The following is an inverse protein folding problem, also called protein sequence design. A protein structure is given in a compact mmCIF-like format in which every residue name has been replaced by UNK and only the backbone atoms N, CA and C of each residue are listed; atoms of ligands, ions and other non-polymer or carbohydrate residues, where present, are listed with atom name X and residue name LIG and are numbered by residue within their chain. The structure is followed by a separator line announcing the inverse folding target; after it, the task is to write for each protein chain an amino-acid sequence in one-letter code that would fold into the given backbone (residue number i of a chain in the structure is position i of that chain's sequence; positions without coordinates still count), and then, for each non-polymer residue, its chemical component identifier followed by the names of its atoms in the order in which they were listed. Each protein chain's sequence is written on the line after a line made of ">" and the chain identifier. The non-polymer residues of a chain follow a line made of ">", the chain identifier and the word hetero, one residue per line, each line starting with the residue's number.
data_IF_455692057483
#
_entry.id   IF_455692057483
#
_cell.length_a   1.000
_cell.length_b   1.000
_cell.length_c   1.000
_cell.angle_alpha   90.00
_cell.angle_beta   90.00
_cell.angle_gamma   90.00
#
_symmetry.space_group_name_H-M   'P 1'
#
loop_
_entity.id
_entity.type
_entity.pdbx_description
1 polymer ?
#
# COMPACT_ATOMS: atom_id res chain seq x y z
N UNK A 1 13.46 8.34 -37.44
CA UNK A 1 13.61 9.30 -36.56
C UNK A 1 11.89 9.46 -35.56
N UNK A 2 10.71 8.67 -36.54
CA UNK A 2 9.19 8.60 -35.74
C UNK A 2 9.22 7.23 -35.04
N UNK A 3 9.85 6.52 -35.04
CA UNK A 3 9.31 5.13 -34.32
C UNK A 3 9.78 5.68 -33.11
N UNK A 4 11.31 5.98 -32.36
CA UNK A 4 11.40 6.14 -30.76
C UNK A 4 10.46 7.12 -30.26
N UNK A 5 9.55 8.93 -30.99
CA UNK A 5 8.55 9.67 -30.22
C UNK A 5 7.37 9.14 -30.15
N UNK A 6 7.03 7.62 -30.75
CA UNK A 6 5.77 7.04 -30.32
C UNK A 6 5.71 6.18 -29.13
N UNK A 7 6.91 5.30 -29.28
CA UNK A 7 7.30 4.64 -28.07
C UNK A 7 7.24 5.38 -26.82
N UNK A 8 7.97 6.74 -26.34
CA UNK A 8 7.79 7.50 -25.28
C UNK A 8 6.66 8.11 -25.34
N UNK A 9 5.68 8.31 -26.05
CA UNK A 9 4.14 8.89 -25.88
C UNK A 9 3.41 7.72 -25.45
N UNK A 10 3.41 6.50 -25.75
CA UNK A 10 2.61 5.29 -25.63
C UNK A 10 3.07 4.90 -23.96
N UNK A 11 4.70 4.98 -23.82
CA UNK A 11 4.57 5.10 -22.02
C UNK A 11 4.18 6.25 -21.50
N UNK A 12 4.11 7.30 -21.68
CA UNK A 12 3.80 8.50 -20.93
C UNK A 12 2.39 7.70 -21.02
N UNK A 13 1.90 7.76 -21.53
CA UNK A 13 0.35 8.21 -21.62
C UNK A 13 0.17 6.94 -20.36
N UNK A 14 0.61 5.22 -20.32
CA UNK A 14 0.42 4.31 -19.51
C UNK A 14 1.00 4.83 -18.22
N UNK A 15 1.57 5.66 -18.13
CA UNK A 15 2.22 6.12 -16.42
C UNK A 15 1.37 6.77 -15.71
N UNK A 16 0.49 7.85 -16.82
CA UNK A 16 -0.66 8.59 -16.36
C UNK A 16 -1.75 7.73 -16.25
N UNK A 17 -2.40 6.80 -17.27
CA UNK A 17 -3.10 5.80 -16.31
C UNK A 17 -3.09 5.00 -15.48
N UNK A 18 -1.87 4.76 -15.23
CA UNK A 18 -1.69 3.90 -13.80
C UNK A 18 -1.49 4.87 -12.43
N UNK A 19 -1.38 6.16 -12.30
CA UNK A 19 -1.36 7.17 -11.70
C UNK A 19 -2.54 7.71 -11.12
N UNK A 20 -3.58 7.70 -12.23
CA UNK A 20 -4.72 8.00 -12.39
C UNK A 20 -5.64 6.53 -11.69
N UNK A 21 -5.51 5.82 -12.15
CA UNK A 21 -5.65 4.43 -11.20
C UNK A 21 -5.53 4.45 -9.92
N UNK A 22 -4.52 4.60 -9.52
CA UNK A 22 -4.00 5.06 -7.74
C UNK A 22 -4.68 5.77 -7.57
N UNK A 23 -5.02 7.06 -7.68
CA UNK A 23 -6.10 7.89 -7.49
C UNK A 23 -7.31 7.65 -7.05
N UNK A 24 -7.94 7.22 -8.18
CA UNK A 24 -9.12 6.44 -8.27
C UNK A 24 -9.67 4.85 -7.17
N UNK A 25 -8.52 4.32 -6.88
CA UNK A 25 -8.17 3.07 -6.21
C UNK A 25 -8.17 3.62 -4.73
N UNK A 26 -7.14 4.80 -4.30
CA UNK A 26 -6.94 5.45 -2.73
C UNK A 26 -9.04 6.09 -2.53
N UNK A 27 -8.94 6.49 -3.49
CA UNK A 27 -10.76 7.38 -3.28
C UNK A 27 -11.59 6.23 -3.10
N UNK A 28 -11.85 5.26 -3.36
CA UNK A 28 -12.66 4.03 -3.49
C UNK A 28 -12.37 2.87 -2.10
N UNK A 29 -11.06 3.39 -1.97
CA UNK A 29 -10.59 2.33 -0.27
C UNK A 29 -11.23 3.46 0.51
N UNK A 30 -11.08 4.60 0.36
CA UNK A 30 -11.70 5.70 1.58
C UNK A 30 -13.11 5.93 2.00
N UNK A 31 -12.94 5.69 0.81
CA UNK A 31 -14.95 5.89 0.56
C UNK A 31 -16.07 4.78 0.93
N UNK A 32 -15.07 3.25 0.79
CA UNK A 32 -15.62 2.21 1.19
C UNK A 32 -15.54 2.37 2.54
N UNK A 33 -14.57 2.82 3.53
CA UNK A 33 -14.37 2.78 4.70
C UNK A 33 -15.08 3.65 5.32
N UNK A 34 -15.62 4.33 4.93
CA UNK A 34 -17.09 5.12 5.63
C UNK A 34 -18.22 5.14 4.98
N UNK A 35 -18.11 4.16 3.81
CA UNK A 35 -19.64 4.24 3.48
C UNK A 35 -20.11 2.72 3.87
N UNK A 36 -19.30 2.06 4.84
CA UNK A 36 -19.76 0.23 5.17
C UNK A 36 -20.72 0.67 6.79
N UNK A 37 -21.00 2.08 6.99
CA UNK A 37 -21.93 2.45 8.18
C UNK A 37 -23.14 2.70 7.94
N UNK A 38 -24.31 1.72 7.80
CA UNK A 38 -25.76 1.72 7.80
C UNK A 38 -26.24 2.68 8.74
N UNK A 39 -25.34 2.89 9.73
CA UNK A 39 -25.63 3.97 10.95
C UNK A 39 -24.76 5.48 10.99
N UNK A 40 -25.63 6.05 11.76
CA UNK A 40 -25.36 7.77 11.46
C UNK A 40 -24.32 7.85 12.27
N UNK A 41 -23.21 8.26 11.46
CA UNK A 41 -21.67 8.33 11.74
C UNK A 41 -21.39 8.62 12.91
N UNK A 42 -21.83 9.91 13.43
CA UNK A 42 -22.23 10.55 15.06
C UNK A 42 -22.09 9.42 16.25
N UNK A 43 -22.93 8.40 16.02
CA UNK A 43 -23.38 7.26 17.12
C UNK A 43 -22.13 6.06 17.27
N UNK A 44 -21.56 5.97 16.02
CA UNK A 44 -20.36 5.03 16.02
C UNK A 44 -19.19 5.96 16.97
N UNK A 45 -18.81 7.06 16.82
CA UNK A 45 -17.77 7.77 17.67
C UNK A 45 -18.28 8.51 18.53
N UNK A 46 -18.67 7.80 19.44
CA UNK A 46 -19.45 8.64 20.67
C UNK A 46 -17.71 8.45 21.52
N UNK A 47 -17.91 9.32 22.79
CA UNK A 47 -16.67 8.86 23.78
C UNK A 47 -16.70 7.76 24.72
N UNK A 48 -18.09 7.14 24.73
CA UNK A 48 -17.70 5.92 25.12
C UNK A 48 -17.29 4.39 24.49
N UNK A 49 -17.75 4.69 23.27
CA UNK A 49 -17.29 3.74 22.47
C UNK A 49 -15.77 3.89 22.03
N UNK A 50 -15.25 5.22 21.80
CA UNK A 50 -13.87 5.37 21.95
C UNK A 50 -13.31 4.87 22.93
N UNK A 51 -13.66 4.75 24.09
CA UNK A 51 -13.11 4.69 25.24
C UNK A 51 -13.04 2.98 25.37
N UNK A 52 -14.02 2.26 25.24
CA UNK A 52 -14.59 0.72 25.23
C UNK A 52 -13.42 0.44 23.94
N UNK A 53 -13.08 1.09 23.00
CA UNK A 53 -11.84 0.17 21.92
C UNK A 53 -10.87 0.75 22.43
N UNK A 54 -10.67 1.51 23.50
CA UNK A 54 -9.42 1.57 23.60
C UNK A 54 -9.05 0.66 25.24
N UNK A 55 -9.70 0.61 25.51
CA UNK A 55 -9.62 -0.83 26.45
C UNK A 55 -9.34 -1.72 26.08
N UNK A 56 -9.39 -2.14 25.25
CA UNK A 56 -9.35 -3.81 24.37
C UNK A 56 -9.25 -3.40 22.93
N UNK A 57 -7.75 -2.76 22.65
CA UNK A 57 -7.25 -2.57 21.24
C UNK A 57 -6.91 -3.56 20.08
N UNK A 58 -6.96 -4.47 20.66
CA UNK A 58 -6.73 -5.99 20.06
C UNK A 58 -7.89 -6.77 19.56
N UNK A 59 -9.37 -6.54 19.92
CA UNK A 59 -10.71 -6.81 19.95
C UNK A 59 -11.26 -5.88 18.76
N UNK A 60 -10.79 -4.48 19.04
CA UNK A 60 -11.43 -3.55 18.23
C UNK A 60 -10.09 -2.44 17.45
N UNK A 61 -9.83 -3.73 16.46
CA UNK A 61 -8.70 -2.99 16.18
C UNK A 61 -9.29 -2.30 14.46
N UNK A 62 -10.21 -2.93 13.78
CA UNK A 62 -10.96 -2.34 12.75
C UNK A 62 -11.57 -1.49 12.69
N UNK A 63 -12.24 -1.11 13.97
CA UNK A 63 -13.09 0.16 15.11
C UNK A 63 -12.17 1.04 14.89
N UNK A 64 -11.48 1.09 15.69
CA UNK A 64 -9.88 2.00 15.91
C UNK A 64 -9.52 2.52 14.76
N UNK A 65 -9.39 1.69 13.99
CA UNK A 65 -8.85 2.30 12.75
C UNK A 65 -9.89 3.07 11.55
N UNK A 66 -10.97 2.42 11.46
CA UNK A 66 -11.91 3.62 11.33
C UNK A 66 -12.69 4.80 11.69
N UNK A 67 -12.07 4.96 13.03
CA UNK A 67 -12.38 5.93 14.28
C UNK A 67 -11.35 6.61 13.70
N UNK A 68 -9.94 6.71 13.68
CA UNK A 68 -9.01 7.01 13.27
C UNK A 68 -8.90 7.31 11.73
N UNK A 69 -9.32 7.28 10.76
CA UNK A 69 -9.20 7.43 9.56
C UNK A 69 -10.69 8.36 9.47
N UNK A 70 -11.89 8.12 10.15
CA UNK A 70 -12.51 9.49 10.40
C UNK A 70 -12.00 10.39 11.52
N UNK A 71 -11.74 10.78 11.63
CA UNK A 71 -11.03 11.73 12.85
C UNK A 71 -9.82 12.44 11.55
N UNK A 72 -9.37 11.79 10.77
CA UNK A 72 -7.81 12.11 10.27
C UNK A 72 -8.56 13.14 9.07
N UNK A 73 -10.00 12.52 8.25
CA UNK A 73 -11.02 13.12 7.64
C UNK A 73 -11.38 14.47 8.37
N UNK A 74 -11.71 14.30 9.40
CA UNK A 74 -12.60 15.43 10.06
C UNK A 74 -12.09 16.61 11.01
N UNK A 75 -10.99 16.23 11.49
CA UNK A 75 -9.97 17.11 12.01
C UNK A 75 -8.69 17.57 11.52
N UNK A 76 -8.67 18.79 10.97
CA UNK A 76 -7.40 19.71 10.39
C UNK A 76 -6.03 19.54 11.41
N UNK A 77 -6.65 19.76 12.85
CA UNK A 77 -5.32 19.57 13.52
C UNK A 77 -5.03 18.07 13.55
N UNK A 78 -5.52 17.15 13.73
CA UNK A 78 -4.85 15.60 13.95
C UNK A 78 -4.11 15.75 12.46
N UNK A 79 -4.69 15.75 11.43
CA UNK A 79 -4.52 15.54 9.93
C UNK A 79 -2.39 16.43 9.56
N UNK A 80 -2.81 17.58 10.21
CA UNK A 80 -1.29 18.31 10.57
C UNK A 80 -0.64 17.70 11.32
N UNK A 81 -1.37 16.89 12.57
CA UNK A 81 -0.26 16.27 13.76
C UNK A 81 0.92 15.36 12.82
N UNK A 82 -0.10 14.39 12.14
CA UNK A 82 0.54 13.18 11.33
C UNK A 82 1.41 13.68 10.06
N UNK A 83 0.74 14.74 9.47
CA UNK A 83 1.66 15.65 8.29
C UNK A 83 3.12 15.92 8.91
N UNK A 84 2.31 16.48 10.04
CA UNK A 84 4.11 17.15 10.80
C UNK A 84 5.07 16.00 11.19
N UNK A 85 4.78 14.76 11.53
CA UNK A 85 5.73 13.63 11.77
C UNK A 85 6.33 12.92 10.44
N UNK A 86 5.53 12.69 9.35
CA UNK A 86 5.72 12.51 8.44
C UNK A 86 7.03 13.20 7.92
N UNK A 87 6.97 14.77 7.85
CA UNK A 87 7.53 15.71 7.22
C UNK A 87 8.87 15.85 8.73
N UNK A 88 8.97 15.31 9.49
CA UNK A 88 10.47 15.42 9.87
C UNK A 88 11.04 13.98 9.85
N UNK A 89 10.41 13.21 9.11
CA UNK A 89 11.11 11.62 8.65
C UNK A 89 12.28 12.33 7.41
N UNK A 90 13.55 12.33 7.38
CA UNK A 90 13.97 12.26 6.10
C UNK A 90 14.35 10.89 6.06
N UNK A 91 13.79 10.46 5.54
CA UNK A 91 13.45 8.98 4.52
C UNK A 91 14.68 8.93 3.52
N UNK A 92 15.33 9.48 3.68
CA UNK A 92 17.02 9.05 2.95
C UNK A 92 17.32 7.39 3.32
N UNK A 93 17.56 6.93 2.25
CA UNK A 93 18.22 5.76 2.00
C UNK A 93 19.35 5.66 1.69
N UNK A 94 20.87 4.43 2.05
CA UNK A 94 21.63 4.39 1.13
C UNK A 94 21.33 2.73 1.08
N UNK A 95 21.95 2.07 0.08
CA UNK A 95 22.39 0.76 -0.46
C UNK A 95 23.24 0.68 -0.23
N UNK A 96 23.71 -0.31 0.87
CA UNK A 96 24.93 -1.21 0.97
C UNK A 96 25.16 -2.57 0.41
N UNK A 97 26.67 -2.87 -0.45
CA UNK A 97 26.22 -4.51 -0.39
C UNK A 97 26.17 -5.28 1.10
N UNK A 98 25.47 -6.39 1.02
CA UNK A 98 25.44 -7.20 2.63
C UNK A 98 26.37 -8.47 2.29
N UNK A 99 27.27 -8.65 3.19
CA UNK A 99 27.68 -10.24 2.72
C UNK A 99 28.37 -10.49 1.93
N UNK A 100 29.17 -9.76 1.34
CA UNK A 100 30.37 -9.47 -0.43
C UNK A 100 31.67 -9.71 1.00
N UNK A 101 32.10 -10.71 0.44
CA UNK A 101 33.38 -11.21 0.91
C UNK A 101 34.24 -10.66 0.01
N UNK A 102 34.77 -9.27 0.61
CA UNK A 102 36.40 -8.81 -0.55
C UNK A 102 37.00 -9.49 -1.29
N UNK A 103 37.46 -10.87 -1.00
CA UNK A 103 38.74 -11.80 -1.22
C UNK A 103 37.64 -12.57 -3.24
N UNK A 104 36.83 -13.06 -2.52
CA UNK A 104 35.98 -14.10 -3.35
C UNK A 104 35.23 -13.18 -4.45
N UNK A 105 34.76 -12.20 -4.52
CA UNK A 105 33.79 -11.18 -5.00
C UNK A 105 34.23 -10.48 -6.22
N UNK A 106 33.65 -11.01 -7.46
CA UNK A 106 33.94 -10.26 -8.66
C UNK A 106 33.80 -8.72 -8.56
N UNK A 107 34.35 -7.99 -8.52
CA UNK A 107 33.79 -6.60 -7.94
C UNK A 107 32.84 -5.70 -9.50
N UNK A 108 32.89 -6.66 -10.72
CA UNK A 108 32.64 -6.61 -12.00
C UNK A 108 30.35 -6.19 -12.08
N UNK A 109 30.96 -7.48 -11.13
CA UNK A 109 29.27 -8.21 -10.97
C UNK A 109 28.48 -7.60 -10.10
N UNK A 110 29.76 -7.11 -8.95
CA UNK A 110 28.71 -6.57 -7.92
C UNK A 110 28.19 -5.52 -8.02
N UNK A 111 29.38 -4.29 -8.85
CA UNK A 111 29.04 -3.27 -8.99
C UNK A 111 28.01 -3.33 -10.45
N UNK A 112 27.72 -4.11 -10.96
CA UNK A 112 26.58 -4.26 -11.97
C UNK A 112 25.22 -4.44 -11.24
N UNK A 113 25.34 -5.11 -10.17
CA UNK A 113 24.08 -5.90 -9.06
C UNK A 113 24.02 -4.54 -8.42
N UNK A 114 24.64 -3.59 -8.03
CA UNK A 114 24.50 -2.46 -7.57
C UNK A 114 23.68 -1.80 -7.89
N UNK A 115 24.02 -1.60 -9.17
CA UNK A 115 23.16 -0.28 -10.40
C UNK A 115 22.55 -1.20 -10.52
N UNK A 116 21.84 -2.02 -10.40
CA UNK A 116 20.59 -2.45 -10.74
C UNK A 116 19.42 -2.09 -9.74
N UNK A 117 20.14 -2.74 -8.56
CA UNK A 117 19.35 -2.03 -7.42
C UNK A 117 19.06 -0.11 -7.29
N UNK A 118 20.26 0.63 -6.97
CA UNK A 118 20.05 1.55 -7.75
C UNK A 118 18.88 2.12 -8.52
N UNK A 119 18.91 1.55 -9.75
CA UNK A 119 18.03 1.66 -10.47
C UNK A 119 16.75 1.60 -10.05
N UNK A 120 16.36 0.45 -9.50
CA UNK A 120 15.14 0.02 -9.04
C UNK A 120 14.78 0.79 -7.81
N UNK A 121 15.21 1.48 -6.80
CA UNK A 121 15.29 2.11 -5.69
C UNK A 121 14.17 3.91 -6.42
N UNK A 122 15.58 3.91 -7.60
CA UNK A 122 14.96 5.14 -8.33
C UNK A 122 13.69 4.86 -8.90
N UNK A 123 13.85 4.24 -9.55
CA UNK A 123 12.21 3.82 -10.34
C UNK A 123 10.96 3.34 -9.40
N UNK A 124 11.21 3.39 -8.17
CA UNK A 124 10.12 3.06 -6.88
C UNK A 124 9.61 4.49 -6.45
N UNK A 125 11.12 5.55 -6.47
CA UNK A 125 10.57 6.75 -6.33
C UNK A 125 10.46 6.41 -4.53
N UNK A 126 11.71 6.01 -4.37
CA UNK A 126 10.99 5.87 -2.20
C UNK A 126 11.21 7.13 -1.88
N UNK A 127 11.60 8.27 -1.95
CA UNK A 127 11.47 9.83 -0.82
C UNK A 127 10.23 9.87 -1.21
N UNK A 128 9.51 9.75 -2.61
CA UNK A 128 8.14 10.09 -2.62
C UNK A 128 6.93 9.33 -2.24
N UNK A 129 6.99 7.98 -2.22
CA UNK A 129 6.34 6.60 -1.76
C UNK A 129 6.44 6.55 -0.61
N UNK A 130 7.48 6.54 0.28
CA UNK A 130 7.67 6.21 1.49
C UNK A 130 7.27 7.13 2.64
N UNK A 131 6.98 8.40 2.31
CA UNK A 131 5.91 9.63 3.56
C UNK A 131 5.24 8.81 3.00
N UNK A 132 3.88 8.88 1.71
CA UNK A 132 2.93 8.19 2.07
C UNK A 132 2.61 6.86 2.95
N UNK A 133 3.56 6.32 2.75
CA UNK A 133 3.48 4.69 3.57
C UNK A 133 3.25 4.95 4.88
N UNK A 134 4.34 5.64 5.27
CA UNK A 134 4.46 6.15 6.51
C UNK A 134 3.32 7.20 7.18
N UNK A 135 2.48 7.79 6.70
CA UNK A 135 1.13 8.73 6.97
C UNK A 135 0.21 7.82 7.29
N UNK A 136 -0.03 6.39 6.07
CA UNK A 136 -0.92 5.47 6.43
C UNK A 136 -0.70 4.94 7.97
N UNK A 137 0.71 4.26 7.92
CA UNK A 137 1.01 3.91 9.30
C UNK A 137 0.93 4.63 10.58
N UNK A 138 1.07 5.55 10.49
CA UNK A 138 0.92 7.13 11.48
C UNK A 138 -0.88 6.64 11.70
N UNK A 139 -1.68 6.75 10.76
CA UNK A 139 -2.93 6.79 10.73
C UNK A 139 -3.49 5.59 11.15
N UNK A 140 -2.99 4.28 10.73
CA UNK A 140 -3.39 3.21 10.66
C UNK A 140 -2.80 1.94 11.13
N UNK A 141 -1.82 2.24 11.59
CA UNK A 141 -0.89 1.45 12.58
C UNK A 141 -0.08 0.40 11.68
N UNK A 142 -0.66 0.04 10.20
CA UNK A 142 -0.53 -0.96 9.36
C UNK A 142 -0.42 -0.60 8.43
N UNK A 143 0.62 -0.68 7.61
CA UNK A 143 0.65 -0.49 5.88
C UNK A 143 0.32 -1.74 5.15
N UNK A 144 -0.20 -2.34 4.16
CA UNK A 144 -0.43 -3.39 3.28
C UNK A 144 0.43 -2.72 1.89
N UNK A 145 0.70 -3.60 1.44
CA UNK A 145 0.63 -2.65 -0.24
C UNK A 145 1.23 -4.09 -1.02
N UNK A 146 0.80 -4.07 -2.22
CA UNK A 146 1.57 -4.73 -3.39
C UNK A 146 2.23 -3.70 -4.49
N UNK A 147 3.15 -4.71 -4.71
CA UNK A 147 4.24 -3.91 -5.97
C UNK A 147 3.51 -3.99 -7.46
N UNK A 148 3.17 -3.10 -7.90
CA UNK A 148 2.70 -3.16 -9.60
C UNK A 148 4.45 -2.82 -9.95
N UNK A 149 4.87 -4.00 -10.87
CA UNK A 149 6.22 -3.52 -11.66
C UNK A 149 6.34 -3.57 -12.94
N UNK A 150 6.53 -2.56 -13.88
CA UNK A 150 6.75 -2.10 -15.50
C UNK A 150 8.06 -2.16 -15.42
N UNK A 151 8.46 -2.47 -16.86
CA UNK A 151 9.42 -2.38 -17.04
C UNK A 151 10.63 -0.73 -16.62
N UNK A 152 9.66 0.51 -16.17
CA UNK A 152 10.68 1.46 -15.99
C UNK A 152 10.49 2.18 -14.72
N UNK A 153 8.99 1.63 -14.05
CA UNK A 153 8.61 1.70 -12.63
C UNK A 153 8.15 0.64 -11.76
N UNK A 154 8.27 1.26 -10.76
CA UNK A 154 7.62 0.73 -9.40
C UNK A 154 7.17 1.58 -8.99
N UNK A 155 5.87 0.61 -8.45
CA UNK A 155 4.75 1.60 -7.92
C UNK A 155 4.11 0.47 -6.72
N UNK A 156 4.25 1.04 -5.62
CA UNK A 156 3.14 0.32 -4.20
C UNK A 156 2.31 0.56 -3.96
N UNK A 157 1.50 -0.07 -4.22
CA UNK A 157 -0.35 0.05 -4.46
C UNK A 157 -0.49 -0.68 -2.90
N UNK A 158 -1.63 0.60 -2.30
CA UNK A 158 -2.23 0.19 -0.88
C UNK A 158 -3.03 -0.41 -1.09
N UNK A 159 -3.10 -1.59 -0.16
CA UNK A 159 -4.48 -2.91 0.20
C UNK A 159 -5.29 -2.39 0.93
N UNK A 160 -6.13 -2.82 1.26
CA UNK A 160 -7.29 -2.25 2.18
C UNK A 160 -7.23 -3.10 3.52
N UNK A 161 -6.59 -2.79 4.44
CA UNK A 161 -5.88 -3.08 5.81
C UNK A 161 -7.05 -3.99 6.43
N UNK A 162 -8.69 -4.00 6.25
CA UNK A 162 -9.30 -4.79 7.26
C UNK A 162 -9.89 -5.98 6.28
N UNK A 163 -8.89 -6.30 5.03
CA UNK A 163 -8.59 -7.96 3.90
C UNK A 163 -7.36 -8.12 4.08
N UNK A 164 -6.48 -7.44 5.02
CA UNK A 164 -5.23 -8.27 5.11
C UNK A 164 -4.94 -8.74 6.24
N UNK A 165 -3.80 -9.33 6.63
CA UNK A 165 -3.45 -10.41 8.05
C UNK A 165 -2.40 -10.74 7.81
N UNK A 166 -1.46 -11.08 8.78
CA UNK A 166 0.20 -11.68 9.39
C UNK A 166 -0.47 -13.13 9.12
N UNK A 167 -0.12 -14.21 8.23
CA UNK A 167 -0.29 -15.80 8.33
C UNK A 167 1.06 -16.12 8.95
N UNK A 168 2.29 -15.74 8.93
CA UNK A 168 3.23 -16.28 9.27
C UNK A 168 4.64 -15.43 9.63
N UNK A 169 5.29 -15.44 10.53
CA UNK A 169 6.46 -14.24 10.15
C UNK A 169 7.99 -15.79 10.15
N UNK A 170 8.83 -15.51 9.24
CA UNK A 170 9.59 -15.89 8.77
C UNK A 170 11.30 -15.15 8.69
N UNK A 171 12.14 -15.51 10.28
CA UNK A 171 12.79 -14.59 10.46
C UNK A 171 12.21 -13.04 10.42
N UNK A 172 12.63 -12.25 9.29
CA UNK A 172 12.31 -10.81 9.06
C UNK A 172 11.69 -10.44 8.81
N UNK A 173 10.79 -11.68 7.66
CA UNK A 173 9.90 -11.61 6.51
C UNK A 173 8.53 -11.89 7.07
N UNK A 174 7.48 -11.07 6.89
CA UNK A 174 6.00 -10.91 7.43
C UNK A 174 5.41 -11.93 6.30
N UNK A 175 4.67 -12.96 6.35
CA UNK A 175 3.82 -13.51 5.26
C UNK A 175 2.47 -12.70 5.02
N UNK A 176 1.97 -11.97 4.54
CA UNK A 176 0.70 -10.99 4.36
C UNK A 176 -0.74 -12.12 3.57
N UNK A 177 -1.53 -12.41 3.77
CA UNK A 177 -2.87 -12.68 2.93
C UNK A 177 -4.08 -11.83 3.27
N UNK A 178 -4.92 -11.97 2.05
CA UNK A 178 -5.71 -11.05 1.53
C UNK A 178 -6.74 -11.93 1.37
N UNK A 179 -7.62 -11.50 2.29
CA UNK A 179 -9.30 -11.75 2.08
C UNK A 179 -10.04 -11.64 0.76
N UNK A 180 -9.94 -12.56 -0.40
CA UNK A 180 -10.74 -12.21 -1.93
C UNK A 180 -12.29 -11.53 -1.36
N UNK A 181 -12.88 -11.96 0.14
CA UNK A 181 -14.34 -11.33 -0.37
C UNK A 181 -14.26 -10.14 -0.43
N UNK A 182 -13.50 -9.77 -0.17
CA UNK A 182 -13.37 -8.02 -0.74
C UNK A 182 -14.02 -7.68 -2.33
N UNK A 183 -13.85 -8.60 -2.52
CA UNK A 183 -13.59 -8.29 -4.21
C UNK A 183 -15.57 -8.79 -4.56
N UNK A 184 -16.15 -9.68 -3.48
CA UNK A 184 -17.42 -10.26 -3.77
C UNK A 184 -18.92 -9.21 -4.01
N UNK A 185 -18.39 -7.74 -3.26
CA UNK A 185 -19.09 -6.76 -4.12
C UNK A 185 -18.85 -5.60 -4.79
N UNK A 186 -17.53 -5.83 -5.04
CA UNK A 186 -16.43 -4.83 -5.64
C UNK A 186 -15.62 -5.60 -6.57
N UNK A 187 -16.59 -6.39 -7.57
CA UNK A 187 -15.54 -6.89 -8.46
C UNK A 187 -15.04 -6.08 -9.94
N UNK A 188 -15.98 -4.89 -10.02
CA UNK A 188 -15.14 -3.94 -10.69
C UNK A 188 -14.14 -3.80 -10.54
N UNK A 189 -13.70 -3.22 -9.20
CA UNK A 189 -12.19 -2.79 -9.20
C UNK A 189 -11.22 -4.39 -8.98
N UNK A 190 -11.53 -5.35 -9.38
CA UNK A 190 -10.43 -6.02 -9.75
C UNK A 190 -9.46 -5.99 -11.03
N UNK A 191 -9.86 -4.93 -12.01
CA UNK A 191 -9.04 -4.67 -13.04
C UNK A 191 -7.79 -3.80 -12.65
N UNK A 192 -7.85 -3.11 -11.31
CA UNK A 192 -7.19 -1.92 -11.24
C UNK A 192 -6.41 -2.81 -9.88
N UNK A 193 -6.27 -4.32 -9.80
CA UNK A 193 -5.54 -5.07 -9.31
C UNK A 193 -4.49 -6.00 -10.37
N UNK A 194 -3.24 -6.42 -9.56
CA UNK A 194 -1.97 -6.93 -10.10
C UNK A 194 -2.94 -8.36 -10.84
N UNK A 195 -2.61 -8.65 -11.98
CA UNK A 195 -3.00 -9.92 -12.49
C UNK A 195 -3.22 -11.12 -12.02
N UNK A 196 -2.24 -11.38 -10.86
CA UNK A 196 -2.05 -12.19 -9.59
C UNK A 196 -3.16 -12.37 -8.97
N UNK A 197 -3.77 -11.02 -8.18
CA UNK A 197 -4.76 -10.98 -7.72
C UNK A 197 -6.03 -11.67 -8.36
N UNK A 198 -6.67 -11.11 -9.66
CA UNK A 198 -7.33 -11.28 -10.74
C UNK A 198 -7.28 -12.98 -11.05
N UNK A 199 -6.64 -13.66 -10.86
CA UNK A 199 -6.12 -15.27 -11.46
C UNK A 199 -6.50 -15.58 -9.64
N UNK A 200 -5.98 -15.50 -8.92
CA UNK A 200 -6.70 -15.90 -7.21
C UNK A 200 -7.75 -15.70 -6.62
N UNK A 201 -8.53 -14.71 -7.17
CA UNK A 201 -9.75 -14.45 -6.98
C UNK A 201 -10.76 -15.37 -7.86
N UNK A 202 -10.27 -15.60 -9.31
CA UNK A 202 -10.96 -16.61 -9.94
C UNK A 202 -10.89 -17.84 -9.33
N UNK A 203 -9.74 -18.48 -8.84
CA UNK A 203 -9.65 -19.99 -8.04
C UNK A 203 -10.71 -19.89 -7.02
N UNK A 204 -10.39 -18.50 -6.11
CA UNK A 204 -11.64 -18.27 -4.61
C UNK A 204 -12.97 -18.39 -5.19
N UNK A 205 -13.24 -18.05 -6.13
CA UNK A 205 -14.59 -18.36 -6.67
C UNK A 205 -14.79 -19.73 -7.05
N UNK A 206 -13.88 -20.58 -7.84
CA UNK A 206 -14.25 -21.81 -8.09
C UNK A 206 -14.41 -22.59 -6.78
N UNK A 207 -13.39 -22.14 -5.94
CA UNK A 207 -13.35 -23.21 -4.57
C UNK A 207 -15.27 -22.72 -3.99
N UNK A 208 -15.48 -21.63 -3.85
CA UNK A 208 -16.75 -21.30 -2.75
C UNK A 208 -17.80 -22.16 -3.44
N UNK A 209 -17.76 -22.21 -5.44
CA UNK A 209 -18.61 -22.99 -5.73
C UNK A 209 -19.01 -24.40 -5.61
N UNK A 210 -17.94 -25.49 -4.82
CA UNK A 210 -18.22 -26.78 -4.61
C UNK A 210 -18.81 -26.78 -2.99
#
# INVERSE_FOLDING_TARGET
>A
MSDSNRKKKDDFDGMIGISQRFAVLNRLITRDLNNNTSTPTFSLYSKDNITEYLTNPYTYQTQLRRAITYIYGASSHFRRLIQYFTGLSDLAYVVSPYRIDPRSANAKSVNRNYRKVLNAMSAMGVRSQFPKILTVCLREDTFYGTLWVTNDNITIQQLPSDYCGISTIEGNVLNVTFDFSYFDSRSQYLEYYPSEFQSKYRVYQSNRRM
#
